data_IF_853251117331
#
_entry.id   IF_853251117331
#
_cell.length_a   1.000
_cell.length_b   1.000
_cell.length_c   1.000
_cell.angle_alpha   90.00
_cell.angle_beta   90.00
_cell.angle_gamma   90.00
#
_symmetry.space_group_name_H-M   'P 1'
#
loop_
_entity.id
_entity.type
_entity.pdbx_description
1 polymer ?
#
# COMPACT_ATOMS: atom_id res chain seq x y z
N UNK A 1 21.02 -3.38 13.99
CA UNK A 1 20.06 -4.16 14.17
C UNK A 1 19.83 -5.45 14.86
N UNK A 2 19.25 -5.74 16.01
CA UNK A 2 19.10 -7.09 16.42
C UNK A 2 17.44 -7.40 16.29
N UNK A 3 17.69 -8.31 15.96
CA UNK A 3 15.46 -9.22 15.76
C UNK A 3 15.66 -10.44 14.35
N UNK A 4 14.52 -10.76 14.46
CA UNK A 4 14.45 -11.51 13.62
C UNK A 4 13.01 -10.97 12.94
N UNK A 5 12.42 -11.56 11.55
CA UNK A 5 11.57 -10.92 10.74
C UNK A 5 11.02 -12.80 10.03
N UNK A 6 9.64 -12.84 10.63
CA UNK A 6 9.38 -14.25 10.01
C UNK A 6 8.24 -13.50 9.73
N UNK A 7 8.12 -14.50 7.96
CA UNK A 7 6.67 -14.29 7.22
C UNK A 7 6.37 -15.70 6.82
N UNK A 8 5.08 -16.41 7.03
CA UNK A 8 4.49 -17.45 6.76
C UNK A 8 5.42 -18.76 7.35
N UNK A 9 5.82 -18.70 8.35
CA UNK A 9 6.71 -19.41 8.84
C UNK A 9 8.06 -19.54 8.65
N UNK A 10 8.52 -18.26 7.81
CA UNK A 10 10.12 -18.95 6.93
C UNK A 10 10.83 -17.44 7.33
N UNK A 11 11.46 -17.15 8.24
CA UNK A 11 12.82 -15.79 8.34
C UNK A 11 13.31 -15.47 6.95
N UNK A 12 13.05 -13.95 7.04
CA UNK A 12 12.88 -13.38 5.78
C UNK A 12 14.18 -12.27 5.80
N UNK A 13 14.78 -12.08 7.46
CA UNK A 13 16.25 -10.95 7.48
C UNK A 13 16.85 -11.01 6.48
N UNK A 14 17.05 -11.93 5.83
CA UNK A 14 18.84 -11.72 4.95
C UNK A 14 18.08 -11.92 3.59
N UNK A 15 16.43 -11.92 3.32
CA UNK A 15 16.38 -11.92 2.19
C UNK A 15 16.26 -10.46 1.68
N UNK A 16 16.69 -9.84 0.17
CA UNK A 16 16.75 -8.70 -0.51
C UNK A 16 15.43 -8.31 -0.72
N UNK A 17 15.34 -6.72 -0.81
CA UNK A 17 13.40 -6.78 -1.25
C UNK A 17 13.07 -7.20 -2.61
N UNK A 18 13.47 -7.03 -3.29
CA UNK A 18 13.40 -8.26 -4.61
C UNK A 18 12.43 -9.51 -4.42
N UNK A 19 12.94 -10.71 -3.63
CA UNK A 19 12.74 -11.68 -3.04
C UNK A 19 11.91 -11.64 -2.02
N UNK A 20 11.56 -10.35 -1.13
CA UNK A 20 10.69 -10.17 -0.13
C UNK A 20 9.01 -9.82 -1.07
N UNK A 21 9.05 -8.99 -2.11
CA UNK A 21 8.49 -8.64 -3.14
C UNK A 21 7.60 -10.20 -4.18
N UNK A 22 8.75 -10.67 -4.20
CA UNK A 22 8.12 -12.48 -4.53
C UNK A 22 7.26 -13.27 -3.47
N UNK A 23 7.60 -13.47 -2.31
CA UNK A 23 6.85 -13.69 -1.36
C UNK A 23 5.57 -13.35 -1.10
N UNK A 24 4.93 -12.22 -1.94
CA UNK A 24 3.66 -11.52 -1.77
C UNK A 24 3.70 -10.59 -0.76
N UNK A 25 4.81 -9.83 -0.29
CA UNK A 25 5.12 -8.33 0.53
C UNK A 25 5.15 -7.21 -0.55
N UNK A 26 4.03 -6.39 -0.39
CA UNK A 26 4.09 -5.12 -1.16
C UNK A 26 4.28 -3.90 -0.07
N UNK A 27 5.12 -2.93 -0.57
CA UNK A 27 5.62 -1.65 -0.20
C UNK A 27 5.38 -0.56 -0.60
N UNK A 28 4.65 0.15 0.29
CA UNK A 28 4.50 1.60 0.05
C UNK A 28 5.12 2.62 0.93
N UNK A 29 6.82 3.40 0.33
CA UNK A 29 7.40 3.81 1.11
C UNK A 29 6.56 5.18 1.16
N UNK A 30 7.22 6.25 2.38
CA UNK A 30 6.71 7.59 2.69
C UNK A 30 7.49 8.20 1.37
N UNK A 31 7.00 9.23 0.85
CA UNK A 31 7.42 10.04 -1.02
C UNK A 31 6.62 9.50 -1.82
N UNK A 32 6.22 7.96 -2.20
CA UNK A 32 5.28 7.64 -3.27
C UNK A 32 6.08 6.53 -3.82
N UNK A 33 7.52 7.04 -4.29
CA UNK A 33 7.99 6.02 -5.24
C UNK A 33 7.95 5.87 -6.36
N UNK A 34 6.90 7.26 -7.36
CA UNK A 34 6.00 7.07 -8.61
C UNK A 34 7.46 7.05 -9.20
N UNK A 35 6.99 5.97 -10.70
CA UNK A 35 8.14 6.98 -12.17
C UNK A 35 7.69 7.96 -12.54
N UNK A 36 7.96 9.33 -12.23
CA UNK A 36 7.14 10.42 -12.96
C UNK A 36 7.09 10.66 -13.92
N UNK A 37 7.95 9.66 -15.17
CA UNK A 37 8.37 10.08 -16.70
C UNK A 37 7.57 9.04 -16.93
N UNK A 38 6.92 8.42 -16.34
CA UNK A 38 6.03 7.17 -16.86
C UNK A 38 4.48 7.73 -17.17
N UNK A 39 3.81 6.76 -17.65
CA UNK A 39 2.43 6.89 -17.59
C UNK A 39 1.83 6.02 -16.12
N UNK A 40 1.14 6.39 -16.13
CA UNK A 40 0.02 5.83 -15.01
C UNK A 40 0.07 4.11 -15.42
N UNK A 41 -0.37 3.70 -16.51
CA UNK A 41 -0.55 2.52 -16.90
C UNK A 41 0.75 1.90 -16.66
N UNK A 42 2.27 2.75 -17.52
CA UNK A 42 3.20 1.75 -17.40
C UNK A 42 3.98 1.80 -16.02
N UNK A 43 3.22 2.59 -15.06
CA UNK A 43 3.88 2.21 -13.61
C UNK A 43 3.39 1.13 -13.09
N UNK A 44 1.46 0.94 -13.33
CA UNK A 44 0.83 -0.12 -12.87
C UNK A 44 1.70 -1.19 -13.51
N UNK A 45 2.33 -1.87 -14.59
CA UNK A 45 2.68 -2.80 -15.29
C UNK A 45 3.76 -3.26 -14.41
N UNK A 46 4.78 -1.88 -13.71
CA UNK A 46 5.97 -2.57 -13.17
C UNK A 46 5.51 -3.19 -11.88
N UNK A 47 4.24 -2.92 -11.44
CA UNK A 47 3.98 -3.87 -10.00
C UNK A 47 4.02 -5.43 -10.61
N UNK A 48 3.64 -5.84 -11.70
CA UNK A 48 3.37 -7.14 -12.12
C UNK A 48 4.90 -7.72 -12.56
N UNK A 49 5.46 -6.97 -12.96
CA UNK A 49 7.29 -7.35 -12.93
C UNK A 49 7.78 -7.69 -11.71
N UNK A 50 7.75 -6.93 -10.18
CA UNK A 50 8.24 -6.75 -9.36
C UNK A 50 7.88 -8.16 -8.95
N UNK A 51 6.70 -8.46 -8.97
CA UNK A 51 5.57 -9.45 -8.18
C UNK A 51 6.59 -10.97 -8.72
N UNK A 52 6.96 -10.84 -9.61
CA UNK A 52 7.32 -11.95 -10.98
C UNK A 52 6.54 -13.29 -11.21
N UNK A 53 4.92 -12.65 -11.09
CA UNK A 53 3.60 -13.32 -11.28
C UNK A 53 2.94 -12.60 -12.00
N UNK A 54 2.54 -13.23 -12.92
CA UNK A 54 1.75 -12.51 -14.52
C UNK A 54 0.02 -12.50 -13.52
N UNK A 55 -0.30 -11.21 -13.52
CA UNK A 55 -1.57 -10.49 -12.76
C UNK A 55 -2.89 -11.45 -13.71
N UNK A 56 -3.77 -11.39 -13.06
CA UNK A 56 -5.16 -12.14 -13.76
C UNK A 56 -5.59 -11.24 -14.60
N UNK A 57 -6.20 -11.40 -15.34
CA UNK A 57 -6.84 -10.81 -16.85
C UNK A 57 -7.41 -9.35 -16.63
N UNK A 58 -8.55 -9.53 -15.03
CA UNK A 58 -9.27 -8.56 -14.80
C UNK A 58 -8.67 -7.81 -13.50
N UNK A 59 -7.40 -7.99 -12.98
CA UNK A 59 -6.41 -7.08 -12.04
C UNK A 59 -6.58 -6.09 -12.52
N UNK A 60 -6.31 -5.33 -13.73
CA UNK A 60 -6.58 -4.07 -14.18
C UNK A 60 -7.56 -3.25 -13.65
N UNK A 61 -8.14 -4.28 -14.64
CA UNK A 61 -10.13 -3.40 -13.60
C UNK A 61 -10.21 -3.51 -12.29
N UNK A 62 -10.45 -4.34 -11.59
CA UNK A 62 -10.45 -4.14 -10.12
C UNK A 62 -9.47 -3.22 -9.80
N UNK A 63 -8.16 -2.92 -10.10
CA UNK A 63 -7.83 -1.34 -9.31
C UNK A 63 -8.08 -0.42 -10.28
N UNK A 64 -8.62 -0.36 -11.16
CA UNK A 64 -9.31 0.96 -11.63
C UNK A 64 -10.80 1.11 -10.97
N UNK A 65 -11.35 0.11 -10.53
CA UNK A 65 -12.55 0.01 -9.96
C UNK A 65 -12.42 0.81 -8.82
N UNK A 66 -11.14 0.21 -7.99
CA UNK A 66 -10.99 1.05 -6.27
C UNK A 66 -10.30 2.52 -6.90
N UNK A 67 -9.66 2.94 -7.73
CA UNK A 67 -8.87 4.25 -8.29
C UNK A 67 -9.80 4.97 -9.13
N UNK A 68 -10.61 5.23 -9.69
CA UNK A 68 -11.35 5.37 -10.99
C UNK A 68 -10.17 6.26 -11.03
N UNK A 69 -9.67 7.47 -11.21
CA UNK A 69 -8.93 8.18 -11.52
C UNK A 69 -7.97 7.94 -12.28
N UNK A 70 -7.39 6.83 -11.47
CA UNK A 70 -6.26 6.04 -12.28
C UNK A 70 -6.38 5.78 -14.01
N UNK A 71 -7.91 5.28 -14.28
CA UNK A 71 -8.34 4.99 -15.24
C UNK A 71 -8.45 6.30 -16.60
N UNK A 72 -9.20 7.17 -15.71
CA UNK A 72 -9.25 8.84 -16.25
C UNK A 72 -7.97 8.67 -16.83
N UNK A 73 -7.23 9.06 -15.80
CA UNK A 73 -5.63 9.55 -16.28
C UNK A 73 -4.71 8.38 -17.15
N UNK A 74 -4.81 7.29 -17.38
CA UNK A 74 -3.98 6.28 -17.21
C UNK A 74 -2.88 6.56 -18.37
N UNK A 75 -3.26 7.52 -19.26
CA UNK A 75 -1.77 7.55 -20.48
C UNK A 75 -1.22 8.74 -19.92
N UNK A 76 -1.44 9.62 -19.13
CA UNK A 76 -0.89 10.66 -17.98
C UNK A 76 -0.05 10.24 -17.90
N UNK A 77 1.71 11.47 -17.48
CA UNK A 77 2.45 11.02 -16.43
C UNK A 77 2.14 11.44 -15.45
N UNK A 78 2.86 10.18 -14.31
CA UNK A 78 2.80 9.90 -13.18
C UNK A 78 3.58 11.44 -12.51
N UNK A 79 4.39 12.04 -12.73
CA UNK A 79 4.80 13.44 -12.38
C UNK A 79 4.04 14.34 -12.30
N UNK A 80 2.72 14.38 -13.12
CA UNK A 80 2.15 15.58 -13.41
C UNK A 80 0.66 15.78 -12.36
N UNK A 81 0.43 14.34 -11.57
CA UNK A 81 -0.41 14.19 -10.99
C UNK A 81 -0.53 14.63 -9.59
N UNK A 82 -1.56 15.43 -9.00
CA UNK A 82 -1.65 15.68 -7.64
C UNK A 82 -0.78 14.53 -6.69
N UNK A 83 -0.56 14.97 -5.51
CA UNK A 83 0.57 13.86 -4.11
C UNK A 83 -0.83 12.93 -4.02
N UNK A 84 -2.01 13.30 -3.98
CA UNK A 84 -3.17 12.38 -3.48
C UNK A 84 -3.31 10.97 -4.48
N UNK A 85 -2.81 11.49 -5.98
CA UNK A 85 -3.29 10.99 -7.04
C UNK A 85 -2.21 9.81 -7.38
N UNK A 86 -0.80 10.32 -7.26
CA UNK A 86 0.38 9.52 -7.13
C UNK A 86 0.14 8.21 -5.98
N UNK A 87 0.26 8.47 -4.55
CA UNK A 87 -0.41 8.03 -3.60
C UNK A 87 -1.37 6.74 -4.13
N UNK A 88 -2.32 7.05 -4.91
CA UNK A 88 -3.19 6.23 -5.23
C UNK A 88 -2.60 5.27 -6.18
N UNK A 89 -1.79 5.95 -7.04
CA UNK A 89 -0.82 4.74 -8.21
C UNK A 89 -0.03 4.01 -7.63
N UNK A 90 0.33 4.48 -6.10
CA UNK A 90 1.61 3.76 -5.81
C UNK A 90 1.07 2.59 -5.19
N UNK A 91 -0.46 2.87 -4.66
CA UNK A 91 -0.95 1.38 -4.15
C UNK A 91 -1.32 0.42 -5.17
N UNK A 92 -2.10 1.09 -6.07
CA UNK A 92 -2.48 0.69 -7.24
C UNK A 92 -1.33 0.01 -8.11
N UNK A 93 -0.36 0.46 -8.07
CA UNK A 93 1.05 -0.31 -8.59
C UNK A 93 1.61 -1.73 -7.86
N UNK A 94 1.57 -1.41 -6.20
CA UNK A 94 1.46 -2.70 -5.37
C UNK A 94 0.99 -4.02 -5.60
N UNK A 95 -0.60 -3.50 -6.03
CA UNK A 95 -1.69 -4.27 -6.12
C UNK A 95 -2.07 -5.07 -7.52
N UNK A 96 -1.05 -4.21 -8.03
CA UNK A 96 -0.96 -5.53 -9.57
C UNK A 96 -0.07 -7.00 -9.34
N UNK A 97 0.47 -6.38 -8.06
CA UNK A 97 1.57 -7.66 -7.54
C UNK A 97 0.75 -8.71 -6.75
N UNK A 98 -0.54 -8.68 -6.73
CA UNK A 98 -1.34 -9.84 -6.11
C UNK A 98 -0.76 -9.87 -4.36
N UNK A 99 -0.30 -8.92 -3.42
CA UNK A 99 0.10 -9.03 -2.51
C UNK A 99 -0.85 -9.57 -1.46
N UNK A 100 -0.27 -10.49 -0.37
CA UNK A 100 -1.01 -10.82 0.87
C UNK A 100 -0.56 -9.94 1.99
N UNK A 101 0.31 -9.33 2.18
CA UNK A 101 0.61 -8.26 2.83
C UNK A 101 1.06 -6.72 2.17
N UNK A 102 0.62 -5.87 2.47
CA UNK A 102 0.52 -4.84 2.27
C UNK A 102 1.41 -3.39 3.83
N UNK A 103 2.74 -3.20 3.08
CA UNK A 103 2.99 -2.03 4.39
C UNK A 103 3.26 -0.79 3.91
N UNK A 104 2.28 0.20 4.12
CA UNK A 104 2.06 1.10 3.92
C UNK A 104 2.75 2.32 4.75
N UNK A 105 3.57 3.24 4.65
CA UNK A 105 4.44 3.84 5.70
C UNK A 105 4.11 5.72 4.75
N UNK A 106 3.96 6.08 6.36
CA UNK A 106 2.98 7.38 6.06
C UNK A 106 2.06 7.75 5.09
N UNK A 107 1.12 6.87 4.51
CA UNK A 107 0.00 7.05 3.58
C UNK A 107 -0.37 8.49 3.37
N UNK A 108 -1.07 9.14 4.53
CA UNK A 108 -1.40 10.27 4.09
C UNK A 108 -0.77 11.62 4.53
N UNK A 109 0.82 11.82 4.37
CA UNK A 109 1.70 12.75 4.35
C UNK A 109 1.82 13.53 3.11
N UNK A 110 1.38 14.59 3.47
CA UNK A 110 1.48 15.70 2.35
C UNK A 110 0.34 15.55 0.87
N UNK A 111 -0.93 14.92 1.94
CA UNK A 111 -2.59 14.72 0.89
C UNK A 111 -3.59 15.29 1.66
N UNK A 112 -4.36 16.04 0.59
CA UNK A 112 -5.81 16.77 1.24
C UNK A 112 -6.52 15.50 1.85
N UNK A 113 -6.88 16.13 3.33
CA UNK A 113 -7.97 15.26 3.45
C UNK A 113 -8.96 14.06 3.64
N UNK A 114 -9.57 14.82 2.33
CA UNK A 114 -10.77 13.83 1.74
C UNK A 114 -9.77 12.86 1.14
N UNK A 115 -8.69 13.12 0.56
CA UNK A 115 -8.31 11.61 -0.17
C UNK A 115 -7.95 10.48 0.66
N UNK A 116 -6.98 11.35 1.84
CA UNK A 116 -6.88 10.10 2.93
C UNK A 116 -8.20 9.52 3.28
N UNK A 117 -9.34 9.92 3.11
CA UNK A 117 -10.50 9.30 4.07
C UNK A 117 -10.86 8.51 2.75
N UNK A 118 -10.59 8.51 1.66
CA UNK A 118 -11.01 7.74 0.33
C UNK A 118 -10.03 6.61 0.17
N UNK A 119 -8.65 6.92 0.57
CA UNK A 119 -8.01 5.74 0.60
C UNK A 119 -7.90 4.81 1.69
N UNK A 120 -7.91 5.46 2.85
CA UNK A 120 -8.44 4.25 3.83
C UNK A 120 -9.95 3.63 3.52
N UNK A 121 -10.85 4.03 3.42
CA UNK A 121 -12.14 3.42 3.06
C UNK A 121 -11.86 2.30 1.73
N UNK A 122 -10.66 2.43 0.57
CA UNK A 122 -10.31 1.88 -0.09
C UNK A 122 -9.80 0.56 0.47
N UNK A 123 -9.30 0.72 1.12
CA UNK A 123 -7.93 -0.06 1.86
C UNK A 123 -9.01 -1.16 2.88
N UNK A 124 -9.82 -0.72 3.37
CA UNK A 124 -10.67 -1.01 4.39
C UNK A 124 -11.38 -2.47 3.18
N UNK A 125 -12.25 -1.82 2.18
CA UNK A 125 -12.92 -2.54 1.28
C UNK A 125 -12.11 -3.60 0.49
N UNK A 126 -10.84 -3.11 0.25
CA UNK A 126 -9.56 -4.33 -0.39
C UNK A 126 -9.45 -5.24 0.52
N UNK A 127 -9.30 -5.10 1.93
CA UNK A 127 -9.18 -5.94 2.70
C UNK A 127 -10.48 -6.97 2.86
N UNK A 128 -11.40 -6.71 2.78
CA UNK A 128 -12.66 -7.43 2.85
C UNK A 128 -12.51 -8.16 1.98
N UNK A 129 -12.82 -7.70 0.64
CA UNK A 129 -13.21 -8.47 -0.72
C UNK A 129 -11.90 -9.01 -1.10
N UNK A 130 -10.84 -9.51 -0.46
CA UNK A 130 -9.37 -10.44 -0.78
C UNK A 130 -8.44 -10.31 0.24
N UNK A 131 -8.95 -10.47 1.75
CA UNK A 131 -8.39 -11.08 2.65
C UNK A 131 -6.44 -10.21 2.95
N UNK A 132 -6.39 -9.38 1.97
CA UNK A 132 -4.89 -8.80 2.20
C UNK A 132 -4.70 -8.30 3.50
N UNK A 133 -3.60 -8.85 4.09
CA UNK A 133 -3.48 -7.72 5.34
C UNK A 133 -2.43 -6.62 4.89
N UNK A 134 -2.64 -5.48 5.88
CA UNK A 134 -2.75 -4.18 5.78
C UNK A 134 -1.74 -3.81 7.16
N UNK A 135 -0.89 -3.49 6.87
CA UNK A 135 0.17 -3.03 8.15
C UNK A 135 1.19 -1.38 7.59
N UNK A 136 0.23 -0.47 8.39
CA UNK A 136 0.91 1.05 8.34
C UNK A 136 1.26 1.54 9.94
N UNK A 137 2.36 2.32 8.73
CA UNK A 137 3.01 3.69 10.48
C UNK A 137 2.16 5.13 9.65
N UNK A 138 1.75 5.30 10.76
CA UNK A 138 0.91 6.70 10.30
C UNK A 138 1.01 7.65 12.02
N UNK A 139 0.63 8.50 11.84
CA UNK A 139 0.68 9.92 12.62
C UNK A 139 -0.60 10.49 12.61
N UNK A 140 -1.60 10.50 11.71
CA UNK A 140 -2.76 10.95 11.72
C UNK A 140 -3.81 10.20 12.16
N UNK A 141 -4.23 10.05 13.25
CA UNK A 141 -5.46 9.72 14.18
C UNK A 141 -6.85 9.16 13.32
N UNK A 142 -7.43 9.72 12.53
CA UNK A 142 -8.44 9.71 11.75
C UNK A 142 -8.32 8.72 11.01
N UNK A 143 -6.87 8.57 10.41
CA UNK A 143 -6.88 7.12 8.78
C UNK A 143 -6.76 6.10 9.94
N UNK A 144 -6.10 6.09 11.38
CA UNK A 144 -5.88 4.62 12.29
C UNK A 144 -6.86 4.62 12.31
N UNK A 145 -8.24 5.21 13.07
CA UNK A 145 -9.64 5.12 13.37
C UNK A 145 -10.09 4.59 12.57
N UNK A 146 -10.13 5.05 10.97
CA UNK A 146 -10.83 4.45 9.61
C UNK A 146 -10.25 3.31 9.60
N UNK A 147 -9.33 2.92 9.57
CA UNK A 147 -8.36 1.62 8.80
C UNK A 147 -7.97 0.57 10.37
N UNK A 148 -7.30 0.95 11.10
CA UNK A 148 -6.85 -0.22 11.78
C UNK A 148 -8.03 -1.03 12.71
N UNK A 149 -7.84 -1.98 13.01
CA UNK A 149 -8.58 -2.75 14.24
C UNK A 149 -7.50 -2.79 15.02
N UNK A 150 -6.31 -3.09 15.42
CA UNK A 150 -5.42 -3.03 16.18
C UNK A 150 -4.12 -1.65 15.77
N UNK A 151 -3.60 -1.23 17.11
CA UNK A 151 -2.93 -0.20 16.72
C UNK A 151 -1.74 -0.80 17.90
N UNK A 152 -0.59 -0.28 17.83
CA UNK A 152 0.64 -0.59 18.59
C UNK A 152 1.51 0.99 18.54
N UNK A 153 1.46 1.40 19.85
CA UNK A 153 1.88 2.70 20.10
C UNK A 153 3.67 2.13 20.46
N UNK A 154 4.61 3.38 19.35
CA UNK A 154 6.02 3.22 19.46
C UNK A 154 6.43 4.31 19.94
N UNK A 155 7.03 4.43 20.98
CA UNK A 155 8.14 5.44 21.73
C UNK A 155 9.58 4.83 21.66
N UNK A 156 10.44 5.64 20.88
CA UNK A 156 12.01 5.46 21.05
C UNK A 156 12.70 3.99 20.27
N UNK A 157 11.69 3.60 19.46
CA UNK A 157 11.82 2.05 19.03
C UNK A 157 11.58 1.18 19.65
N UNK A 158 10.51 1.61 20.89
CA UNK A 158 9.90 0.46 21.69
C UNK A 158 8.22 0.60 21.76
N UNK A 159 7.84 -0.51 21.46
CA UNK A 159 6.26 -0.86 21.51
C UNK A 159 5.78 -1.00 23.02
N UNK A 160 4.74 0.74 23.47
CA UNK A 160 4.19 1.00 24.99
C UNK A 160 3.16 0.53 24.96
N UNK A 161 2.34 0.63 23.93
CA UNK A 161 1.00 0.26 24.51
C UNK A 161 -0.06 -0.44 22.86
N UNK A 162 -0.58 -1.59 23.03
CA UNK A 162 -1.59 -2.26 22.15
C UNK A 162 -3.09 -1.52 22.08
N UNK A 163 -3.54 -1.35 21.54
CA UNK A 163 -4.88 -0.90 21.33
C UNK A 163 -5.77 -1.61 20.31
N UNK A 164 -6.83 -2.37 20.89
CA UNK A 164 -8.01 -2.70 20.53
C UNK A 164 -8.62 -1.44 19.64
N UNK A 165 -8.98 -1.27 18.02
CA UNK A 165 -9.70 -0.30 17.94
C UNK A 165 -11.12 -1.05 17.69
N UNK A 166 -12.50 -1.05 18.06
CA UNK A 166 -13.19 -1.08 17.72
C UNK A 166 -13.98 0.10 17.06
N UNK A 167 -14.42 -0.49 15.20
CA UNK A 167 -15.12 0.81 14.44
C UNK A 167 -16.73 0.32 14.93
N UNK A 168 -16.80 1.70 15.12
CA UNK A 168 -18.57 1.23 15.81
C UNK A 168 -19.09 2.10 14.25
#
# INVERSE_FOLDING_TARGET
DKGSVVFRGSAIDTLSAHKRARLGIGYVPQGRDVFPRMSVLENLAIGEEISGKRAPKDRLDQIFSFFPILAERRDQRAGTMSGGQQQQLAIGRVLMGAPSLILLDEPSEGIQPNIVQDIARIMVELNRATGVTVVFVEQNIDMIRAMASRAYVMDKGRITNELSLIHI
#
